data_IF_336482101271
#
_entry.id   IF_336482101271
#
_cell.length_a   1.000
_cell.length_b   1.000
_cell.length_c   1.000
_cell.angle_alpha   90.00
_cell.angle_beta   90.00
_cell.angle_gamma   90.00
#
_symmetry.space_group_name_H-M   'P 1'
#
loop_
_entity.id
_entity.type
_entity.pdbx_description
1 polymer ?
#
# COMPACT_ATOMS: atom_id res chain seq x y z
N UNK A 1 10.16 -32.65 -13.31
CA UNK A 1 10.38 -30.67 -12.85
C UNK A 1 11.21 -31.02 -13.53
N UNK A 2 12.36 -31.57 -14.04
CA UNK A 2 13.36 -31.08 -15.01
C UNK A 2 13.30 -30.73 -16.23
N UNK A 3 11.98 -31.22 -17.02
CA UNK A 3 11.73 -31.19 -18.24
C UNK A 3 10.99 -29.31 -17.93
N UNK A 4 10.41 -29.00 -17.35
CA UNK A 4 9.85 -28.05 -17.04
C UNK A 4 11.40 -26.66 -16.88
N UNK A 5 12.12 -27.49 -15.76
CA UNK A 5 13.31 -27.13 -15.54
C UNK A 5 14.25 -26.37 -16.81
N UNK A 6 14.35 -27.33 -17.81
CA UNK A 6 14.93 -27.12 -19.05
C UNK A 6 14.33 -25.97 -19.75
N UNK A 7 12.98 -26.08 -19.79
CA UNK A 7 12.37 -25.05 -20.44
C UNK A 7 12.42 -23.77 -20.62
N UNK A 8 12.37 -23.99 -19.10
CA UNK A 8 12.57 -22.21 -18.48
C UNK A 8 14.20 -21.62 -18.58
N UNK A 9 14.83 -22.17 -18.14
CA UNK A 9 16.82 -22.25 -18.35
C UNK A 9 16.85 -21.91 -20.00
N UNK A 10 16.11 -22.51 -20.67
CA UNK A 10 16.94 -22.76 -21.94
C UNK A 10 16.80 -21.08 -22.91
N UNK A 11 15.76 -19.93 -22.50
CA UNK A 11 15.64 -18.69 -22.93
C UNK A 11 17.16 -17.95 -22.44
N UNK A 12 17.42 -17.98 -20.99
CA UNK A 12 18.72 -17.80 -20.45
C UNK A 12 19.83 -18.36 -21.04
N UNK A 13 20.03 -18.96 -21.43
CA UNK A 13 21.27 -19.83 -21.84
C UNK A 13 21.03 -19.29 -23.28
N UNK A 14 20.26 -19.33 -23.90
CA UNK A 14 20.05 -18.71 -25.49
C UNK A 14 20.71 -17.30 -25.65
N UNK A 15 20.33 -16.38 -24.61
CA UNK A 15 20.74 -15.16 -23.81
C UNK A 15 22.03 -15.07 -23.99
N UNK A 16 22.92 -15.95 -22.92
CA UNK A 16 24.46 -16.00 -22.51
C UNK A 16 24.73 -15.96 -23.79
N UNK A 17 24.51 -17.04 -24.62
CA UNK A 17 25.19 -17.76 -26.00
C UNK A 17 25.52 -16.54 -26.51
N UNK A 18 25.32 -15.86 -26.86
CA UNK A 18 25.05 -14.49 -27.87
C UNK A 18 26.58 -13.77 -27.08
N UNK A 19 26.92 -13.93 -26.04
CA UNK A 19 27.75 -13.11 -25.30
C UNK A 19 27.64 -11.57 -25.43
N UNK A 20 28.93 -11.05 -26.08
CA UNK A 20 28.72 -9.12 -25.98
C UNK A 20 27.84 -8.58 -27.42
N UNK A 21 27.41 -9.99 -28.13
CA UNK A 21 26.05 -9.42 -29.11
C UNK A 21 24.69 -9.25 -28.40
N UNK A 22 23.79 -9.45 -27.43
CA UNK A 22 23.60 -9.67 -26.12
C UNK A 22 22.80 -8.06 -26.32
N UNK A 23 21.97 -7.79 -26.34
CA UNK A 23 21.59 -6.17 -26.33
C UNK A 23 20.68 -5.98 -25.04
N UNK A 24 20.40 -5.22 -24.54
CA UNK A 24 19.85 -4.41 -22.67
C UNK A 24 18.55 -5.29 -23.62
N UNK A 25 17.99 -4.72 -25.26
CA UNK A 25 16.87 -4.98 -25.43
C UNK A 25 16.40 -6.22 -25.11
N UNK A 26 17.13 -7.36 -25.34
CA UNK A 26 17.22 -8.63 -25.50
C UNK A 26 17.36 -8.85 -24.09
N UNK A 27 17.92 -8.50 -23.23
CA UNK A 27 17.64 -8.84 -21.42
C UNK A 27 16.21 -8.26 -20.81
N UNK A 28 15.86 -7.07 -21.49
CA UNK A 28 14.54 -6.36 -20.87
C UNK A 28 13.28 -7.22 -21.61
N UNK A 29 13.55 -7.95 -22.97
CA UNK A 29 12.48 -8.78 -23.24
C UNK A 29 12.17 -10.43 -22.72
N UNK A 30 13.01 -10.51 -22.32
CA UNK A 30 13.47 -11.73 -21.33
C UNK A 30 13.23 -11.74 -19.81
N UNK A 31 13.54 -10.91 -19.41
CA UNK A 31 13.42 -10.36 -17.82
C UNK A 31 12.22 -10.22 -17.62
N UNK A 32 10.95 -9.71 -18.46
CA UNK A 32 9.49 -9.47 -18.18
C UNK A 32 9.35 -10.24 -16.36
N UNK A 33 8.27 -9.32 -16.00
CA UNK A 33 7.96 -9.94 -14.59
C UNK A 33 7.39 -11.09 -14.64
N UNK A 34 6.68 -11.73 -15.70
CA UNK A 34 5.97 -13.30 -15.33
C UNK A 34 7.02 -14.06 -15.59
N UNK A 35 8.52 -13.94 -16.82
CA UNK A 35 9.57 -14.49 -16.77
C UNK A 35 9.95 -14.60 -15.27
N UNK A 36 10.49 -13.66 -14.57
CA UNK A 36 10.77 -13.65 -13.81
C UNK A 36 10.75 -14.53 -12.87
N UNK A 37 8.52 -14.09 -12.19
CA UNK A 37 8.33 -15.09 -11.26
C UNK A 37 8.19 -16.57 -11.58
N UNK A 38 7.93 -17.45 -12.67
CA UNK A 38 8.17 -18.69 -13.24
C UNK A 38 9.34 -19.35 -13.11
N UNK A 39 10.56 -17.92 -13.69
CA UNK A 39 11.79 -18.59 -13.40
C UNK A 39 12.28 -18.75 -11.77
N UNK A 40 11.83 -17.92 -11.06
CA UNK A 40 12.40 -18.10 -9.39
C UNK A 40 11.51 -19.46 -8.88
N UNK A 41 10.40 -19.15 -9.47
CA UNK A 41 9.36 -20.81 -9.31
C UNK A 41 9.89 -21.63 -9.29
N UNK A 42 10.44 -22.30 -10.71
CA UNK A 42 10.72 -23.37 -11.28
C UNK A 42 12.24 -23.68 -10.73
N UNK A 43 13.28 -22.29 -9.87
CA UNK A 43 14.33 -22.93 -9.61
C UNK A 43 14.32 -23.42 -7.74
N UNK A 44 13.06 -22.81 -7.60
CA UNK A 44 12.63 -23.40 -5.75
C UNK A 44 12.14 -24.84 -6.10
N UNK A 45 11.45 -24.87 -6.66
CA UNK A 45 10.65 -26.80 -7.42
C UNK A 45 11.83 -27.39 -7.56
N UNK A 46 12.81 -26.65 -8.39
CA UNK A 46 14.15 -27.66 -8.80
C UNK A 46 14.80 -28.18 -7.19
N UNK A 47 15.20 -27.10 -6.68
CA UNK A 47 15.64 -27.54 -5.43
C UNK A 47 15.39 -28.39 -4.43
N UNK A 48 13.76 -28.27 -3.98
CA UNK A 48 12.93 -28.96 -3.35
C UNK A 48 12.74 -30.35 -3.84
N UNK A 49 13.14 -30.73 -5.11
CA UNK A 49 12.91 -31.28 -5.99
C UNK A 49 14.39 -32.74 -5.28
N UNK A 50 15.43 -32.15 -5.42
CA UNK A 50 16.50 -32.59 -5.54
C UNK A 50 16.78 -32.98 -3.50
N UNK A 51 16.44 -32.24 -3.27
CA UNK A 51 16.43 -32.15 -1.86
C UNK A 51 15.45 -33.28 -1.39
N UNK A 52 13.79 -33.59 -1.79
CA UNK A 52 13.64 -34.53 -1.51
C UNK A 52 13.91 -35.74 -1.97
N UNK A 53 14.53 -35.86 -2.82
CA UNK A 53 14.80 -36.87 -3.98
C UNK A 53 16.30 -37.90 -3.89
N UNK A 54 16.93 -37.00 -2.72
CA UNK A 54 18.39 -37.06 -2.54
C UNK A 54 19.54 -36.91 -3.57
N UNK A 55 18.82 -36.01 -4.45
CA UNK A 55 19.73 -35.72 -5.61
C UNK A 55 20.13 -34.74 -5.28
N UNK A 56 21.47 -34.27 -6.23
CA UNK A 56 22.10 -32.94 -6.23
C UNK A 56 22.59 -32.57 -7.43
N UNK A 57 21.88 -32.41 -8.47
CA UNK A 57 22.82 -32.29 -9.92
C UNK A 57 22.72 -30.69 -10.14
N UNK A 58 21.85 -30.36 -10.03
CA UNK A 58 21.79 -28.76 -9.91
C UNK A 58 21.82 -27.62 -8.63
N UNK A 59 21.42 -28.45 -7.91
CA UNK A 59 21.19 -27.26 -6.34
C UNK A 59 22.00 -26.40 -5.89
N UNK A 60 23.54 -26.77 -6.43
CA UNK A 60 24.36 -25.85 -6.07
C UNK A 60 24.89 -24.63 -6.48
N UNK A 61 24.58 -25.29 -8.04
CA UNK A 61 24.57 -24.34 -8.86
C UNK A 61 23.05 -22.89 -9.00
N UNK A 62 22.38 -23.58 -8.92
CA UNK A 62 20.68 -22.77 -8.57
C UNK A 62 20.65 -22.27 -7.42
N UNK A 63 21.32 -22.55 -6.54
CA UNK A 63 21.29 -21.25 -5.03
C UNK A 63 22.32 -20.40 -5.22
N UNK A 64 23.24 -20.34 -6.17
CA UNK A 64 24.17 -19.64 -6.40
C UNK A 64 23.48 -18.04 -7.38
N UNK A 65 23.03 -18.96 -8.52
CA UNK A 65 22.03 -18.71 -10.03
C UNK A 65 21.28 -17.70 -8.94
N UNK A 66 20.79 -18.14 -8.24
CA UNK A 66 19.30 -17.38 -7.29
C UNK A 66 20.16 -16.30 -6.37
N UNK A 67 20.83 -16.66 -5.69
CA UNK A 67 21.78 -15.45 -5.17
C UNK A 67 22.50 -14.35 -6.23
N UNK A 68 22.45 -14.29 -7.04
CA UNK A 68 23.50 -14.09 -8.07
C UNK A 68 22.69 -12.51 -8.70
N UNK A 69 21.26 -13.25 -9.13
CA UNK A 69 20.22 -12.85 -10.06
C UNK A 69 19.25 -11.96 -8.81
N UNK A 70 19.17 -12.09 -7.74
CA UNK A 70 18.61 -11.58 -6.61
C UNK A 70 19.76 -9.98 -6.29
N UNK A 71 20.79 -10.31 -6.43
CA UNK A 71 21.99 -9.03 -6.18
C UNK A 71 21.43 -8.11 -7.10
N UNK A 72 22.01 -8.35 -8.12
CA UNK A 72 21.81 -7.91 -9.58
C UNK A 72 20.29 -7.18 -9.76
N UNK A 73 19.03 -7.55 -9.46
CA UNK A 73 18.13 -6.94 -9.59
C UNK A 73 18.42 -5.95 -8.19
N UNK A 74 18.50 -5.96 -7.29
CA UNK A 74 18.28 -5.54 -6.10
C UNK A 74 19.54 -3.97 -5.87
N UNK A 75 20.77 -4.58 -6.61
CA UNK A 75 21.91 -3.26 -6.73
C UNK A 75 21.02 -2.16 -8.20
N UNK A 76 20.61 -2.84 -8.88
CA UNK A 76 19.79 -2.05 -10.23
C UNK A 76 18.18 -0.94 -9.49
N UNK A 77 17.42 -2.05 -8.48
CA UNK A 77 16.70 -1.18 -7.78
C UNK A 77 17.16 -0.13 -7.34
N UNK A 78 18.38 -0.46 -6.12
CA UNK A 78 18.56 1.00 -5.32
C UNK A 78 19.31 1.96 -6.17
N UNK A 79 20.41 2.04 -7.74
CA UNK A 79 20.91 2.44 -8.44
C UNK A 79 19.35 3.51 -9.17
N UNK A 80 17.97 3.03 -9.73
CA UNK A 80 17.07 3.26 -9.88
C UNK A 80 16.55 4.55 -8.92
N UNK A 81 16.58 4.07 -7.50
CA UNK A 81 16.15 5.07 -6.57
C UNK A 81 17.07 6.20 -6.54
N UNK A 82 18.27 5.70 -6.24
CA UNK A 82 19.30 7.10 -6.02
C UNK A 82 18.99 7.86 -7.07
N UNK A 83 19.07 7.70 -8.45
CA UNK A 83 18.87 8.43 -9.43
C UNK A 83 17.52 8.80 -9.42
N UNK A 84 16.55 8.92 -8.69
CA UNK A 84 15.02 8.67 -8.34
C UNK A 84 14.07 8.55 -9.28
N UNK A 85 14.43 7.78 -9.95
CA UNK A 85 13.66 6.78 -11.10
C UNK A 85 13.02 5.83 -10.45
N UNK A 86 11.75 6.67 -9.43
CA UNK A 86 11.25 6.00 -8.49
C UNK A 86 10.21 5.06 -9.03
N UNK A 87 9.41 5.11 -9.99
CA UNK A 87 8.52 4.35 -10.89
C UNK A 87 9.36 2.75 -11.76
N UNK A 88 10.40 2.92 -11.77
CA UNK A 88 11.59 1.78 -12.65
C UNK A 88 11.81 1.36 -11.27
N UNK A 89 12.51 2.30 -10.39
CA UNK A 89 12.84 1.25 -8.76
C UNK A 89 11.90 0.32 -8.40
N UNK A 90 10.67 0.84 -7.72
CA UNK A 90 9.51 -0.32 -7.62
C UNK A 90 8.81 -1.24 -8.50
N UNK A 91 9.44 -1.29 -10.19
CA UNK A 91 8.99 -2.21 -11.23
C UNK A 91 10.84 -3.47 -10.37
N UNK A 92 11.13 -3.17 -10.47
CA UNK A 92 12.72 -3.70 -9.64
C UNK A 92 12.86 -4.18 -8.34
N UNK A 93 12.05 -3.99 -7.52
CA UNK A 93 11.84 -3.71 -6.27
C UNK A 93 10.54 -5.36 -6.44
N UNK A 94 9.53 -5.22 -7.02
CA UNK A 94 8.21 -5.96 -7.14
C UNK A 94 9.02 -7.27 -8.20
N UNK A 95 9.56 -7.25 -8.90
CA UNK A 95 10.14 -8.03 -9.65
C UNK A 95 11.10 -9.01 -8.45
N UNK A 96 11.91 -8.35 -7.92
CA UNK A 96 12.67 -8.83 -6.60
C UNK A 96 11.87 -9.97 -5.80
N UNK A 97 10.71 -8.97 -5.55
CA UNK A 97 9.76 -9.61 -4.70
C UNK A 97 9.09 -10.72 -5.52
N UNK A 98 8.30 -10.85 -6.84
CA UNK A 98 7.75 -12.09 -7.27
C UNK A 98 8.89 -13.12 -8.17
N UNK A 99 10.38 -12.51 -7.73
CA UNK A 99 11.39 -14.01 -7.77
C UNK A 99 11.58 -14.64 -6.42
N UNK A 100 11.31 -14.21 -5.74
CA UNK A 100 11.41 -15.29 -4.21
C UNK A 100 10.46 -14.48 -3.34
N UNK A 101 8.85 -14.39 -3.52
CA UNK A 101 8.16 -13.85 -2.37
C UNK A 101 8.26 -14.57 -1.32
N UNK A 102 8.78 -15.57 -0.37
CA UNK A 102 8.96 -16.26 0.64
C UNK A 102 10.08 -15.29 1.72
N UNK A 103 10.96 -14.66 0.36
CA UNK A 103 12.03 -13.83 1.37
C UNK A 103 12.37 -12.96 1.21
N UNK A 104 11.79 -11.86 -0.03
CA UNK A 104 11.65 -10.69 -0.58
C UNK A 104 10.52 -9.83 0.14
N UNK A 105 9.59 -10.07 0.94
CA UNK A 105 8.85 -9.52 1.72
C UNK A 105 9.29 -7.84 1.70
N UNK A 106 10.57 -7.52 2.15
CA UNK A 106 10.76 -6.21 2.18
C UNK A 106 10.94 -5.35 0.59
N UNK A 107 11.43 -6.21 -0.33
CA UNK A 107 11.17 -6.01 -1.68
C UNK A 107 9.92 -5.32 -1.57
N UNK A 108 8.62 -5.97 -1.55
CA UNK A 108 7.22 -5.91 -1.79
C UNK A 108 7.24 -4.73 -1.42
N UNK A 109 7.37 -4.51 0.08
CA UNK A 109 7.42 -3.07 0.64
C UNK A 109 8.11 -1.74 -0.15
N UNK A 110 9.19 -1.64 -0.47
CA UNK A 110 9.83 -0.73 -1.05
C UNK A 110 9.14 -0.68 -2.52
N UNK A 111 8.69 -1.32 -3.18
CA UNK A 111 8.43 -1.53 -4.27
C UNK A 111 6.55 -0.79 -4.19
N UNK A 112 5.93 -0.62 -3.23
CA UNK A 112 4.98 -0.09 -2.31
C UNK A 112 5.27 1.59 -2.14
N UNK A 113 6.11 1.58 -1.28
CA UNK A 113 6.32 3.30 -1.28
C UNK A 113 6.98 3.56 -2.33
N UNK A 114 7.78 3.15 -3.36
CA UNK A 114 8.52 4.02 -4.68
C UNK A 114 7.44 4.02 -5.92
N UNK A 115 6.06 3.76 -5.24
CA UNK A 115 4.64 3.75 -6.30
C UNK A 115 4.41 5.06 -6.02
N UNK A 116 3.99 5.36 -4.55
CA UNK A 116 3.73 6.21 -3.82
C UNK A 116 4.70 7.40 -4.18
N UNK A 117 5.53 7.17 -4.34
CA UNK A 117 6.67 8.26 -4.17
C UNK A 117 6.87 9.09 -6.05
N UNK A 118 6.35 7.73 -7.17
CA UNK A 118 6.47 7.84 -8.42
C UNK A 118 4.98 8.73 -8.78
N UNK A 119 3.85 8.86 -7.64
CA UNK A 119 2.62 9.15 -7.96
C UNK A 119 1.93 8.14 -8.31
N UNK A 120 1.88 7.14 -8.74
CA UNK A 120 1.58 6.01 -9.16
C UNK A 120 0.41 5.17 -7.79
N UNK A 121 -0.47 6.21 -7.73
CA UNK A 121 -1.45 5.90 -6.43
C UNK A 121 -2.10 4.62 -6.54
N UNK A 122 -2.47 4.26 -7.99
CA UNK A 122 -3.34 3.22 -8.42
C UNK A 122 -2.26 1.40 -8.13
N UNK A 123 -1.05 1.31 -8.91
CA UNK A 123 -0.38 0.55 -8.06
C UNK A 123 0.46 0.71 -6.89
N UNK A 124 0.49 1.53 -6.28
CA UNK A 124 0.89 2.09 -4.84
C UNK A 124 0.06 1.29 -3.83
N UNK A 125 -1.56 1.24 -4.53
CA UNK A 125 -2.44 0.79 -3.84
C UNK A 125 -2.97 -1.01 -3.70
N UNK A 126 -2.39 -1.05 -4.96
CA UNK A 126 -1.75 -2.39 -4.91
C UNK A 126 -0.86 -3.28 -4.84
N UNK A 127 0.16 -2.74 -4.46
CA UNK A 127 1.55 -3.22 -3.67
C UNK A 127 0.85 -3.19 -1.94
N UNK A 128 0.23 -1.91 -1.72
CA UNK A 128 0.16 -1.97 -0.24
C UNK A 128 -0.91 -2.98 0.13
N UNK A 129 -2.35 -3.20 -0.93
CA UNK A 129 -2.94 -4.19 -0.25
C UNK A 129 -2.10 -5.56 -0.39
N UNK A 130 -1.31 -6.00 -1.66
CA UNK A 130 -0.50 -6.81 -1.55
C UNK A 130 0.11 -7.24 -0.24
N UNK A 131 1.05 -6.38 0.34
CA UNK A 131 1.98 -6.11 1.17
C UNK A 131 0.77 -6.15 2.65
N UNK A 132 -0.23 -5.61 2.71
CA UNK A 132 -0.88 -5.95 4.01
C UNK A 132 -1.65 -7.60 4.18
N UNK A 133 -1.65 -8.27 2.73
CA UNK A 133 -2.37 -9.35 3.09
C UNK A 133 -0.75 -10.68 2.94
N UNK A 134 0.14 -9.80 3.08
CA UNK A 134 1.67 -11.12 2.77
C UNK A 134 1.92 -11.70 4.18
N UNK A 135 2.66 -12.87 4.41
CA UNK A 135 3.32 -13.24 5.14
C UNK A 135 3.89 -12.86 5.82
N UNK A 136 5.11 -12.12 4.97
CA UNK A 136 6.05 -11.15 5.85
C UNK A 136 5.07 -9.77 6.78
N UNK A 137 4.13 -9.20 6.72
CA UNK A 137 3.56 -8.30 7.18
C UNK A 137 3.10 -9.19 8.56
N UNK A 138 2.65 -10.34 8.23
CA UNK A 138 2.11 -11.28 9.67
C UNK A 138 3.01 -11.57 10.53
N UNK A 139 3.89 -12.68 10.00
CA UNK A 139 4.72 -12.92 10.53
C UNK A 139 6.19 -12.46 10.46
N UNK A 140 6.62 -12.00 9.48
CA UNK A 140 8.11 -11.43 9.36
C UNK A 140 8.97 -10.44 10.62
N UNK A 141 10.07 -10.84 10.21
CA UNK A 141 10.63 -10.33 11.62
C UNK A 141 12.09 -9.70 11.17
N UNK A 142 12.34 -8.48 11.55
CA UNK A 142 13.81 -7.52 10.74
C UNK A 142 14.62 -7.96 12.04
N UNK A 143 15.89 -8.08 11.71
CA UNK A 143 16.85 -8.45 12.46
C UNK A 143 17.76 -7.30 12.35
N UNK A 144 18.08 -6.42 13.40
CA UNK A 144 18.73 -5.14 13.87
C UNK A 144 19.91 -5.62 14.26
N UNK A 145 21.00 -4.89 14.26
CA UNK A 145 22.16 -4.58 15.59
C UNK A 145 23.18 -3.32 15.24
N UNK A 146 23.44 -3.32 16.10
CA UNK A 146 24.66 -1.53 15.90
C UNK A 146 25.82 -1.99 15.70
N UNK A 147 26.53 -1.34 14.59
CA UNK A 147 27.66 -1.38 14.18
C UNK A 147 28.45 -0.70 15.05
N UNK A 148 30.01 -1.35 15.61
CA UNK A 148 30.09 -0.67 16.56
C UNK A 148 31.61 0.45 16.07
N UNK A 149 31.27 0.52 14.62
CA UNK A 149 32.48 1.84 14.06
C UNK A 149 31.56 2.72 13.99
N UNK A 150 30.75 2.61 13.34
CA UNK A 150 29.05 3.78 12.68
C UNK A 150 28.62 4.20 13.66
N UNK A 151 28.19 3.28 14.70
CA UNK A 151 27.20 3.67 15.50
C UNK A 151 25.56 3.56 15.19
N UNK A 152 25.67 3.20 14.34
CA UNK A 152 24.29 3.01 13.67
C UNK A 152 24.27 2.16 13.44
N UNK A 153 22.38 1.35 13.34
CA UNK A 153 21.54 0.59 13.46
C UNK A 153 21.89 -0.20 12.21
N UNK A 154 22.23 -1.48 11.91
CA UNK A 154 22.07 -1.75 10.90
C UNK A 154 21.08 -3.34 10.56
N UNK A 155 20.53 -3.69 9.08
CA UNK A 155 19.65 -4.45 9.16
C UNK A 155 20.32 -5.84 8.29
N UNK A 156 19.58 -6.74 9.13
CA UNK A 156 20.06 -8.28 8.11
C UNK A 156 19.45 -9.02 7.85
N UNK A 157 19.19 -9.84 6.63
CA UNK A 157 18.79 -10.78 5.95
C UNK A 157 18.23 -11.66 6.83
N UNK A 158 18.99 -11.79 7.48
CA UNK A 158 19.09 -13.39 8.46
C UNK A 158 19.26 -12.65 10.11
N UNK A 159 18.77 -13.98 11.11
CA UNK A 159 19.00 -13.76 12.74
C UNK A 159 20.93 -14.85 12.15
N UNK A 160 21.05 -15.48 11.47
CA UNK A 160 21.76 -16.30 11.49
C UNK A 160 22.76 -15.55 10.62
N UNK A 161 23.05 -14.85 10.11
CA UNK A 161 23.81 -13.54 9.50
C UNK A 161 24.10 -12.53 10.50
N UNK A 162 23.17 -11.72 11.38
CA UNK A 162 23.42 -11.01 12.12
C UNK A 162 24.19 -11.84 13.40
N UNK A 163 24.32 -12.85 14.04
CA UNK A 163 25.19 -13.89 14.70
C UNK A 163 26.33 -13.66 14.34
N UNK A 164 26.86 -13.86 12.92
CA UNK A 164 28.08 -14.05 12.44
C UNK A 164 29.01 -12.70 12.37
N UNK A 165 28.10 -11.97 12.26
CA UNK A 165 28.76 -10.03 12.27
C UNK A 165 29.05 -9.95 14.12
N UNK A 166 28.27 -9.87 14.61
CA UNK A 166 28.42 -9.92 16.20
C UNK A 166 29.51 -11.04 16.88
N UNK A 167 29.33 -12.32 15.69
CA UNK A 167 30.64 -12.95 16.52
C UNK A 167 31.99 -12.28 16.04
N UNK A 168 32.08 -11.96 15.10
CA UNK A 168 33.28 -11.55 14.47
C UNK A 168 33.66 -9.51 15.74
N UNK A 169 32.69 -9.93 16.29
CA UNK A 169 32.94 -8.48 17.28
C UNK A 169 32.64 -7.37 16.97
N UNK A 170 32.15 -6.96 15.58
CA UNK A 170 32.08 -5.63 14.52
C UNK A 170 30.78 -5.30 14.67
N UNK A 171 29.95 -6.10 15.58
CA UNK A 171 28.53 -5.56 16.10
C UNK A 171 27.87 -5.60 17.20
N UNK A 172 26.83 -5.13 17.75
CA UNK A 172 25.98 -5.77 19.16
C UNK A 172 24.94 -5.43 19.20
N UNK A 173 24.35 -5.19 20.79
CA UNK A 173 22.87 -5.06 20.88
C UNK A 173 22.09 -5.62 19.92
N UNK A 174 21.62 -6.80 19.34
CA UNK A 174 21.06 -7.30 18.91
C UNK A 174 19.39 -7.05 19.22
N UNK A 175 18.13 -6.82 18.28
CA UNK A 175 16.89 -6.62 18.30
C UNK A 175 16.28 -7.28 17.35
N UNK A 176 15.12 -8.19 17.74
CA UNK A 176 14.51 -8.46 16.79
C UNK A 176 12.83 -7.67 16.61
N UNK A 177 12.47 -6.93 15.63
CA UNK A 177 11.35 -6.50 15.44
C UNK A 177 9.88 -7.23 14.63
N UNK A 178 9.16 -7.59 15.04
CA UNK A 178 8.01 -7.62 14.11
C UNK A 178 7.53 -6.85 12.99
N UNK A 179 7.34 -7.47 12.15
CA UNK A 179 7.46 -6.35 10.80
C UNK A 179 5.45 -6.20 11.16
N UNK A 180 4.86 -7.05 11.65
CA UNK A 180 3.56 -6.87 12.31
C UNK A 180 2.94 -5.50 12.70
N UNK A 181 4.41 -4.91 13.60
CA UNK A 181 4.01 -3.88 14.57
C UNK A 181 3.97 -2.57 13.11
N UNK A 182 4.25 -2.65 12.22
CA UNK A 182 4.30 -1.55 10.99
C UNK A 182 2.53 -1.74 10.42
N UNK A 183 1.72 -2.92 10.74
CA UNK A 183 0.53 -2.91 9.99
C UNK A 183 -0.76 -1.38 10.26
N UNK A 184 -0.05 -0.81 11.19
CA UNK A 184 -0.62 0.64 11.30
C UNK A 184 -0.35 1.32 10.34
N UNK A 185 0.43 1.52 10.09
CA UNK A 185 1.53 2.42 8.97
C UNK A 185 0.92 1.93 7.60
N UNK A 186 1.12 0.53 7.77
CA UNK A 186 0.44 0.25 5.92
C UNK A 186 -1.07 0.45 6.02
N UNK A 187 -2.08 0.43 6.83
CA UNK A 187 -3.18 0.29 7.05
C UNK A 187 -3.63 2.00 7.24
N UNK A 188 -2.82 2.93 7.67
CA UNK A 188 -3.09 4.69 7.09
C UNK A 188 -2.62 4.81 5.79
N UNK A 189 -1.27 4.05 5.43
CA UNK A 189 -1.00 4.83 3.88
C UNK A 189 -1.90 3.91 2.81
N UNK A 190 -2.89 2.96 2.97
CA UNK A 190 -4.33 1.99 2.47
C UNK A 190 -5.33 3.36 2.42
N UNK A 191 -5.85 3.47 3.41
CA UNK A 191 -7.11 4.80 3.72
C UNK A 191 -6.30 5.77 2.91
N UNK A 192 -5.80 6.29 3.09
CA UNK A 192 -5.20 7.37 2.37
C UNK A 192 -5.36 7.20 0.46
N UNK A 193 -5.08 6.25 0.25
CA UNK A 193 -4.76 5.55 -1.47
C UNK A 193 -5.95 5.32 -2.29
N UNK A 194 -6.63 4.93 -0.90
CA UNK A 194 -8.28 4.32 -0.96
C UNK A 194 -9.05 5.89 -1.43
N UNK A 195 -8.80 6.64 -0.46
CA UNK A 195 -9.31 8.09 -0.56
C UNK A 195 -8.97 8.49 -2.29
N UNK A 196 -7.75 8.85 -2.12
CA UNK A 196 -7.53 9.15 -3.74
C UNK A 196 -7.47 8.61 -4.60
N UNK A 197 -8.25 7.56 -5.00
CA UNK A 197 -8.37 6.21 -5.82
C UNK A 197 -10.35 6.87 -5.85
N UNK A 198 -11.12 6.90 -5.11
CA UNK A 198 -12.11 7.39 -4.92
C UNK A 198 -12.81 5.87 -4.28
N UNK A 199 -12.22 5.27 -3.95
CA UNK A 199 -12.82 3.66 -3.32
C UNK A 199 -13.45 4.24 -1.96
N UNK A 200 -14.23 5.21 -1.40
CA UNK A 200 -14.65 5.56 -0.32
C UNK A 200 -15.45 4.51 0.43
N UNK A 201 -15.75 4.01 1.05
CA UNK A 201 -16.30 2.94 1.70
C UNK A 201 -15.02 1.93 2.01
N UNK A 202 -14.12 1.59 1.16
CA UNK A 202 -12.74 0.93 1.63
C UNK A 202 -12.33 1.70 2.48
N UNK A 203 -11.92 3.16 1.74
CA UNK A 203 -11.04 3.77 2.80
C UNK A 203 -11.90 4.05 4.16
N UNK A 204 -13.18 4.08 4.42
CA UNK A 204 -13.71 4.51 5.56
C UNK A 204 -13.43 2.96 6.34
N UNK A 205 -13.47 1.82 5.69
CA UNK A 205 -13.62 0.49 6.34
C UNK A 205 -11.75 0.04 7.02
N UNK A 206 -10.84 1.08 6.35
CA UNK A 206 -9.74 1.01 6.58
C UNK A 206 -8.81 1.70 7.52
N UNK A 207 -9.57 2.80 7.90
CA UNK A 207 -9.74 4.22 8.68
C UNK A 207 -10.07 3.95 9.91
N UNK A 208 -11.17 3.21 10.10
CA UNK A 208 -11.44 2.43 11.01
C UNK A 208 -10.92 0.98 11.80
N UNK A 209 -10.32 0.34 10.97
CA UNK A 209 -9.11 -0.76 11.11
C UNK A 209 -7.69 0.35 11.50
N UNK A 210 -7.60 1.01 11.39
CA UNK A 210 -6.08 1.95 11.39
C UNK A 210 -6.54 2.33 12.63
N UNK A 211 -7.07 2.89 13.46
CA UNK A 211 -8.10 3.63 14.45
C UNK A 211 -7.76 2.81 15.60
N UNK A 212 -8.65 1.80 15.40
CA UNK A 212 -8.22 0.60 16.30
C UNK A 212 -6.56 0.27 16.96
N UNK A 213 -6.32 0.62 16.12
CA UNK A 213 -4.78 0.23 16.36
C UNK A 213 -4.14 1.59 16.97
N UNK A 214 -4.39 2.06 16.66
CA UNK A 214 -4.42 3.67 16.68
C UNK A 214 -4.80 4.86 17.18
N UNK A 215 -5.51 4.82 18.08
CA UNK A 215 -6.71 5.52 18.35
C UNK A 215 -6.72 7.11 18.51
N UNK A 216 -5.11 7.67 19.25
CA UNK A 216 -4.71 9.01 19.10
C UNK A 216 -3.77 9.29 18.25
N UNK A 217 -3.61 8.86 17.00
CA UNK A 217 -3.20 9.34 15.84
C UNK A 217 -4.11 10.49 15.23
N UNK A 218 -3.75 11.89 15.42
CA UNK A 218 -4.28 12.94 14.93
C UNK A 218 -4.15 13.13 13.05
N UNK A 219 -3.04 12.53 12.33
CA UNK A 219 -3.29 12.49 11.21
C UNK A 219 -4.60 11.47 10.58
N UNK A 220 -4.65 9.98 11.19
CA UNK A 220 -5.85 9.45 10.96
C UNK A 220 -6.89 10.07 11.45
N UNK A 221 -7.45 10.38 12.37
CA UNK A 221 -8.20 11.35 13.01
C UNK A 221 -8.77 11.93 11.70
N UNK A 222 -7.56 13.03 11.68
CA UNK A 222 -8.22 14.32 10.52
C UNK A 222 -8.41 13.57 9.12
N UNK A 223 -7.62 12.59 8.68
CA UNK A 223 -8.35 12.26 7.60
C UNK A 223 -9.49 11.61 7.66
N UNK A 224 -10.01 10.42 8.21
CA UNK A 224 -11.07 10.00 8.84
C UNK A 224 -12.02 11.06 8.64
N UNK A 225 -11.94 12.35 9.17
CA UNK A 225 -13.09 13.18 9.72
C UNK A 225 -13.48 14.02 7.90
N UNK A 226 -12.11 14.19 7.26
CA UNK A 226 -12.32 15.05 6.15
C UNK A 226 -12.46 14.20 4.95
N UNK A 227 -12.56 12.39 5.11
CA UNK A 227 -13.32 11.73 4.55
C UNK A 227 -14.96 12.08 4.31
N UNK A 228 -15.12 11.84 5.73
CA UNK A 228 -16.67 11.79 6.01
C UNK A 228 -17.18 13.06 5.61
N UNK A 229 -16.38 14.57 6.09
CA UNK A 229 -16.73 15.66 5.69
C UNK A 229 -16.79 16.03 4.00
N UNK A 230 -16.13 15.78 3.06
CA UNK A 230 -15.91 16.01 1.90
C UNK A 230 -17.04 15.03 1.23
N UNK A 231 -17.67 13.42 1.56
CA UNK A 231 -18.38 13.04 1.16
C UNK A 231 -19.87 13.87 1.49
N UNK A 232 -19.79 14.43 2.78
CA UNK A 232 -21.43 15.32 2.95
C UNK A 232 -21.19 16.52 2.24
N UNK A 233 -20.05 17.21 2.46
CA UNK A 233 -19.73 18.60 1.24
C UNK A 233 -20.35 17.93 -0.31
N UNK A 234 -19.81 17.21 -0.58
CA UNK A 234 -20.14 17.10 -2.01
C UNK A 234 -21.67 16.13 -2.46
N UNK A 235 -22.12 15.67 -1.21
CA UNK A 235 -23.52 15.46 -1.56
C UNK A 235 -24.49 17.08 -1.29
N UNK A 236 -23.84 18.37 -1.01
CA UNK A 236 -24.55 19.66 -1.37
C UNK A 236 -24.50 20.48 -2.32
N UNK A 237 -23.76 19.82 -3.40
CA UNK A 237 -23.19 20.59 -4.54
C UNK A 237 -24.61 21.19 -5.19
N UNK A 238 -25.67 20.90 -5.05
CA UNK A 238 -26.79 21.04 -6.01
C UNK A 238 -27.51 22.42 -5.18
N UNK A 239 -27.03 22.58 -3.43
CA UNK A 239 -28.01 23.46 -2.84
C UNK A 239 -27.48 24.76 -3.21
N UNK A 240 -27.34 25.61 -3.56
CA UNK A 240 -26.76 26.86 -4.35
C UNK A 240 -27.86 27.17 -5.57
N UNK A 241 -27.94 26.24 -6.43
CA UNK A 241 -29.21 26.06 -6.98
C UNK A 241 -30.51 25.76 -6.77
N UNK A 242 -31.23 25.08 -5.69
CA UNK A 242 -32.26 25.01 -4.85
C UNK A 242 -32.63 25.87 -4.61
N UNK A 243 -31.53 26.83 -3.27
CA UNK A 243 -31.89 27.91 -3.00
C UNK A 243 -32.58 29.44 -3.99
N UNK A 244 -31.41 29.22 -5.24
CA UNK A 244 -31.86 30.01 -6.07
C UNK A 244 -33.35 30.31 -6.48
N UNK A 245 -33.62 28.59 -7.28
CA UNK A 245 -34.65 28.42 -7.68
C UNK A 245 -35.86 28.58 -6.69
N UNK A 246 -36.48 28.02 -5.66
CA UNK A 246 -36.87 28.26 -4.09
C UNK A 246 -37.21 29.57 -4.07
N UNK A 247 -35.96 30.76 -4.36
CA UNK A 247 -36.76 32.49 -3.70
C UNK A 247 -37.30 32.71 -5.70
N UNK A 248 -36.97 32.28 -6.22
CA UNK A 248 -37.74 32.73 -7.58
C UNK A 248 -39.31 31.89 -7.66
N UNK A 249 -39.34 30.72 -7.07
CA UNK A 249 -40.53 30.47 -7.10
C UNK A 249 -41.61 30.63 -6.25
N UNK A 250 -41.46 31.90 -5.28
CA UNK A 250 -42.70 31.90 -4.51
C UNK A 250 -43.98 32.49 -4.87
N UNK A 251 -44.20 32.42 -5.69
CA UNK A 251 -45.85 32.89 -6.63
C UNK A 251 -46.24 31.70 -7.08
N UNK A 252 -45.19 30.74 -6.94
CA UNK A 252 -45.70 29.11 -7.90
C UNK A 252 -45.86 27.93 -6.25
N UNK A 253 -46.82 27.64 -5.87
CA UNK A 253 -46.81 27.10 -4.46
C UNK A 253 -46.46 25.73 -4.77
N UNK A 254 -46.82 25.07 -5.88
CA UNK A 254 -46.82 23.81 -5.78
C UNK A 254 -45.39 23.49 -6.72
N UNK A 255 -44.77 24.35 -7.16
CA UNK A 255 -43.34 24.54 -7.90
C UNK A 255 -42.10 24.75 -6.48
N UNK A 256 -42.49 25.72 -5.70
CA UNK A 256 -41.91 25.61 -4.17
C UNK A 256 -42.01 24.69 -3.35
N UNK A 257 -43.18 23.89 -3.01
CA UNK A 257 -43.25 22.58 -2.16
C UNK A 257 -42.12 21.52 -2.79
N UNK A 258 -42.20 21.43 -4.37
CA UNK A 258 -41.36 20.61 -5.14
C UNK A 258 -40.07 20.42 -4.21
N UNK A 259 -38.86 21.97 -4.61
CA UNK A 259 -38.01 22.52 -4.31
C UNK A 259 -37.24 22.06 -2.97
N UNK A 260 -38.74 22.75 -2.28
CA UNK A 260 -38.70 22.35 -0.67
C UNK A 260 -37.92 21.25 -0.22
N UNK A 261 -38.97 20.18 -1.00
CA UNK A 261 -38.88 18.74 -0.69
C UNK A 261 -37.84 17.53 -1.03
N UNK A 262 -36.92 18.48 -2.45
CA UNK A 262 -35.82 18.19 -3.18
C UNK A 262 -34.76 18.33 -2.12
N UNK A 263 -34.86 19.55 -1.46
CA UNK A 263 -33.61 20.18 -0.50
C UNK A 263 -33.63 19.19 0.30
N UNK A 264 -34.95 18.89 1.25
CA UNK A 264 -35.21 17.95 2.33
C UNK A 264 -34.21 17.15 1.88
N UNK A 265 -34.84 16.25 1.22
CA UNK A 265 -34.13 15.21 0.75
C UNK A 265 -32.74 15.00 0.35
N UNK A 266 -31.77 16.13 -0.21
CA UNK A 266 -30.65 16.20 -0.22
C UNK A 266 -29.85 16.32 1.08
N UNK A 267 -30.51 16.90 1.95
CA UNK A 267 -30.27 17.02 3.17
C UNK A 267 -29.98 15.98 4.14
N UNK A 268 -31.22 15.23 3.96
CA UNK A 268 -31.38 14.35 4.74
C UNK A 268 -30.61 12.75 4.17
N UNK A 269 -29.99 12.83 3.12
CA UNK A 269 -28.83 12.22 2.08
C UNK A 269 -27.04 12.14 3.38
N UNK A 270 -27.41 13.48 3.61
CA UNK A 270 -26.02 13.81 4.13
C UNK A 270 -25.64 14.11 5.78
N UNK A 271 -26.77 13.54 6.22
CA UNK A 271 -26.62 13.68 7.61
C UNK A 271 -25.51 12.74 8.13
N UNK A 272 -25.90 11.34 7.65
CA UNK A 272 -24.89 10.26 8.12
C UNK A 272 -23.44 10.48 8.21
N UNK A 273 -22.99 11.30 7.14
CA UNK A 273 -21.48 11.62 6.98
C UNK A 273 -21.33 12.62 8.03
N UNK A 274 -21.88 14.16 7.57
CA UNK A 274 -21.46 14.82 8.98
C UNK A 274 -22.24 14.38 10.11
N UNK A 275 -22.89 13.55 11.07
CA UNK A 275 -22.64 13.42 11.86
C UNK A 275 -21.64 11.98 12.14
N UNK A 276 -21.13 11.60 11.70
CA UNK A 276 -19.91 11.04 11.53
C UNK A 276 -18.39 11.71 11.74
N UNK A 277 -18.28 13.21 10.80
CA UNK A 277 -17.49 13.79 10.93
C UNK A 277 -17.72 14.45 12.26
N UNK A 278 -18.58 15.13 12.20
CA UNK A 278 -19.06 15.68 14.16
C UNK A 278 -18.64 14.76 14.66
N UNK A 279 -18.72 13.58 14.99
CA UNK A 279 -18.16 12.75 15.81
C UNK A 279 -16.75 12.33 15.97
N UNK A 280 -16.17 12.81 14.83
CA UNK A 280 -14.56 12.66 14.84
C UNK A 280 -13.78 13.90 15.35
N UNK A 281 -14.41 15.25 15.01
CA UNK A 281 -14.04 16.44 15.57
C UNK A 281 -15.23 17.62 15.77
N UNK A 282 -15.82 17.14 17.21
CA UNK A 282 -16.94 17.75 17.71
C UNK A 282 -16.42 19.57 17.85
N UNK A 283 -15.06 19.72 17.81
CA UNK A 283 -15.10 21.23 17.30
C UNK A 283 -14.95 22.22 16.32
N UNK A 284 -15.08 21.48 15.03
CA UNK A 284 -15.35 22.04 13.54
C UNK A 284 -16.43 22.93 13.30
N UNK A 285 -16.43 24.15 13.17
CA UNK A 285 -17.20 24.72 13.11
C UNK A 285 -18.62 24.94 11.81
N UNK A 286 -17.26 24.28 11.11
CA UNK A 286 -18.24 23.98 9.32
C UNK A 286 -19.31 22.63 9.86
N UNK A 287 -19.09 22.04 10.17
CA UNK A 287 -19.71 20.31 10.44
C UNK A 287 -21.08 20.97 11.46
N UNK A 288 -20.64 21.85 12.28
CA UNK A 288 -21.67 22.22 13.55
C UNK A 288 -22.52 22.99 12.60
N UNK A 289 -22.17 23.75 11.74
CA UNK A 289 -23.05 24.92 10.97
C UNK A 289 -23.62 23.79 10.33
N UNK A 290 -23.36 23.14 9.29
CA UNK A 290 -24.32 22.16 8.66
C UNK A 290 -24.78 21.60 9.04
N UNK A 291 -24.48 20.59 10.30
CA UNK A 291 -25.03 19.67 10.56
C UNK A 291 -26.36 20.29 11.44
N UNK A 292 -26.29 21.51 11.78
CA UNK A 292 -27.27 22.10 12.21
C UNK A 292 -27.98 22.69 11.82
N UNK A 293 -28.39 22.67 10.41
CA UNK A 293 -29.00 23.39 9.42
C UNK A 293 -29.39 22.07 8.65
N UNK A 294 -28.99 21.32 8.57
CA UNK A 294 -29.36 20.07 7.84
C UNK A 294 -30.49 19.57 8.56
N UNK A 295 -30.19 19.05 10.39
CA UNK A 295 -31.71 18.95 10.80
C UNK A 295 -32.77 19.88 11.16
N UNK A 296 -32.50 21.14 11.11
CA UNK A 296 -33.47 22.10 10.86
C UNK A 296 -34.59 21.86 9.59
N UNK A 297 -33.79 21.81 8.52
CA UNK A 297 -34.45 21.74 7.05
C UNK A 297 -35.15 20.04 7.12
N UNK A 298 -34.61 19.41 7.77
CA UNK A 298 -35.18 18.10 7.93
C UNK A 298 -35.89 17.42 9.17
N UNK A 299 -36.15 18.68 9.58
CA UNK A 299 -37.56 18.93 10.87
C UNK A 299 -36.76 17.97 12.17
N UNK A 300 -35.73 17.92 12.25
CA UNK A 300 -35.11 16.85 13.45
C UNK A 300 -34.70 18.15 14.70
N UNK A 301 -35.46 18.91 14.73
CA UNK A 301 -35.44 20.21 15.90
C UNK A 301 -34.72 19.80 16.90
N UNK A 302 -34.87 19.05 17.40
CA UNK A 302 -34.28 18.51 19.31
C UNK A 302 -32.71 18.06 19.01
N UNK A 303 -32.61 17.01 17.83
CA UNK A 303 -31.20 17.22 17.05
C UNK A 303 -30.19 18.44 16.88
N UNK A 304 -31.31 19.34 16.53
CA UNK A 304 -30.27 20.52 16.03
C UNK A 304 -30.02 21.51 17.32
N UNK A 305 -30.43 21.15 18.51
CA UNK A 305 -30.72 21.84 19.67
C UNK A 305 -29.21 21.40 20.44
N UNK A 306 -28.93 20.26 20.03
CA UNK A 306 -27.94 19.34 20.41
C UNK A 306 -26.54 19.70 19.79
N UNK A 307 -25.98 20.24 18.94
CA UNK A 307 -25.19 21.11 18.01
C UNK A 307 -24.51 22.32 18.81
N UNK A 308 -23.44 22.21 19.92
CA UNK A 308 -22.68 23.22 20.45
C UNK A 308 -22.01 23.59 19.83
#
# INVERSE_FOLDING_TARGET
>A
VYAKFYKVMYPTVVLSSKGDKATIQDQMKLYNPEFIKEYGAVIDETIEFEKKSGKKVYTDELILEKADFKQGINTLALSLNSASKFKEASAAFYSLYTFDPKNEGKSLQNAAILAVQANDYKLGQKLYEELNNSDYLKNGVIYTAINKASGSEEEFNSKEERLKYIALGTHEKPKDTKVSANKSEVLRILSILYTQNGELEKAKETYAEARKLLPNDEELKTGEFNLYFNEGYAGLKEEDRLVAEINASTSDIKKYNKLMDERKAMFQKTIPSFEKAYSINPTDANTKSILKMAYEITGQVEKAKTIN
#
